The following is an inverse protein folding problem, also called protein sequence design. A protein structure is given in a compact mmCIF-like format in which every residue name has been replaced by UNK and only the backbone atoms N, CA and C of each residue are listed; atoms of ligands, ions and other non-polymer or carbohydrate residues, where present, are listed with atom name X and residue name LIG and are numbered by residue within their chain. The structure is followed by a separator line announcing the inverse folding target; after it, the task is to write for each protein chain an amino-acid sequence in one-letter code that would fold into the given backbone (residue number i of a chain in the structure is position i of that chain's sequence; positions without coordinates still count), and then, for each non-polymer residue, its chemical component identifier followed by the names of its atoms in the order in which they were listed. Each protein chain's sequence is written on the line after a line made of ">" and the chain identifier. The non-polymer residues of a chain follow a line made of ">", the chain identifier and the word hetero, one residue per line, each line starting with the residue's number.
data_IF_072258093821
#
_entry.id   IF_072258093821
#
_cell.length_a   1.000
_cell.length_b   1.000
_cell.length_c   1.000
_cell.angle_alpha   90.00
_cell.angle_beta   90.00
_cell.angle_gamma   90.00
#
_symmetry.space_group_name_H-M   'P 1'
#
loop_
_entity.id
_entity.type
_entity.pdbx_description
1 polymer ?
#
# COMPACT_ATOMS: atom_id res chain seq x y z
N UNK A 1 2.06 23.87 3.03
CA UNK A 1 2.52 22.93 3.34
C UNK A 1 2.16 21.38 2.68
N UNK A 2 2.88 20.58 3.03
CA UNK A 2 2.60 18.97 2.37
C UNK A 2 2.52 18.16 3.46
N UNK A 3 1.65 17.16 3.11
CA UNK A 3 1.69 15.99 3.98
C UNK A 3 2.00 15.01 2.59
N UNK A 4 2.68 13.79 2.85
CA UNK A 4 3.44 12.33 1.99
C UNK A 4 3.05 11.39 2.90
N UNK A 5 2.54 10.52 2.39
CA UNK A 5 2.17 8.59 2.84
C UNK A 5 2.58 8.06 1.62
N UNK A 6 3.76 7.37 1.67
CA UNK A 6 4.19 6.47 0.67
C UNK A 6 4.56 5.30 0.63
N UNK A 7 4.87 3.77 0.20
CA UNK A 7 5.20 2.58 0.23
C UNK A 7 3.69 1.74 1.11
N UNK A 8 2.64 2.26 -0.06
CA UNK A 8 0.89 1.90 0.27
C UNK A 8 0.67 1.83 1.71
N UNK A 9 0.91 2.41 2.17
CA UNK A 9 0.93 3.07 3.96
C UNK A 9 -0.76 2.68 4.08
N UNK A 10 -1.51 3.49 3.54
CA UNK A 10 -2.87 3.67 3.32
C UNK A 10 -3.31 1.75 2.97
N UNK A 11 -2.92 1.43 2.61
CA UNK A 11 -3.37 -0.10 2.30
C UNK A 11 -3.62 -0.84 3.31
N UNK A 12 -3.07 -0.73 4.48
CA UNK A 12 -3.49 -0.76 5.82
C UNK A 12 -4.28 -0.24 6.66
N UNK A 13 -4.53 0.78 6.17
CA UNK A 13 -6.17 1.02 7.00
C UNK A 13 -7.50 0.31 6.35
N UNK A 14 -7.96 -0.90 7.15
CA UNK A 14 -9.01 -1.72 6.47
C UNK A 14 -10.32 -1.29 6.76
N UNK A 15 -10.44 -0.25 7.44
CA UNK A 15 -12.18 0.55 7.27
C UNK A 15 -12.37 1.74 7.19
N UNK A 16 -12.95 1.88 6.16
CA UNK A 16 -13.28 3.19 5.70
C UNK A 16 -13.22 4.17 6.53
N UNK A 17 -13.50 4.10 7.71
CA UNK A 17 -14.16 4.87 8.51
C UNK A 17 -12.62 5.56 9.15
N UNK A 18 -11.99 5.05 9.64
CA UNK A 18 -10.76 4.98 9.84
C UNK A 18 -9.86 5.46 9.00
N UNK A 19 -10.21 5.65 7.67
CA UNK A 19 -9.54 6.08 6.70
C UNK A 19 -9.90 7.79 6.15
N UNK A 20 -11.33 7.61 6.45
CA UNK A 20 -11.94 8.87 6.87
C UNK A 20 -11.01 9.63 7.99
N UNK A 21 -11.02 9.06 8.82
CA UNK A 21 -10.23 9.71 10.24
C UNK A 21 -9.21 10.28 9.92
N UNK A 22 -8.23 9.35 8.73
CA UNK A 22 -6.85 9.89 8.63
C UNK A 22 -6.96 10.94 7.89
N UNK A 23 -7.50 10.99 6.71
CA UNK A 23 -8.10 12.22 5.94
C UNK A 23 -8.39 13.48 6.44
N UNK A 24 -9.51 13.30 7.59
CA UNK A 24 -9.72 14.61 8.67
C UNK A 24 -8.65 15.09 9.29
N UNK A 25 -7.54 14.12 9.64
CA UNK A 25 -5.98 14.73 10.19
C UNK A 25 -5.40 15.43 9.52
N UNK A 26 -5.27 15.04 8.15
CA UNK A 26 -4.46 15.35 7.50
C UNK A 26 -4.73 16.63 6.74
N UNK A 27 -5.79 16.82 6.70
CA UNK A 27 -6.64 17.94 6.10
C UNK A 27 -6.82 19.39 7.28
N UNK A 28 -6.73 18.72 8.46
CA UNK A 28 -6.46 19.58 9.69
C UNK A 28 -5.20 20.25 9.73
N UNK A 29 -3.82 19.20 9.30
CA UNK A 29 -2.59 19.65 9.58
C UNK A 29 -2.17 20.41 8.48
N UNK A 30 -3.19 20.44 7.33
CA UNK A 30 -2.67 21.16 6.50
C UNK A 30 -3.04 22.77 6.32
N UNK A 31 -2.51 24.16 6.11
CA UNK A 31 -2.99 24.91 5.42
C UNK A 31 -3.30 25.14 4.31
N UNK A 32 -4.39 26.32 3.84
CA UNK A 32 -5.38 26.28 2.96
C UNK A 32 -4.41 26.16 1.80
N UNK A 33 -4.81 25.49 1.05
CA UNK A 33 -3.87 24.96 -0.65
C UNK A 33 -2.43 24.20 -0.71
N UNK A 34 -2.49 23.50 1.08
CA UNK A 34 -1.49 22.83 1.06
C UNK A 34 -1.60 21.09 0.63
N UNK A 35 -0.95 20.78 0.24
CA UNK A 35 -0.82 19.21 -0.80
C UNK A 35 -0.81 18.03 0.15
N UNK A 36 -1.59 17.06 -0.42
CA UNK A 36 -1.38 15.99 0.53
C UNK A 36 -1.15 14.99 -0.89
N UNK A 37 -0.03 14.00 -0.85
CA UNK A 37 -0.11 12.76 -1.81
C UNK A 37 0.38 12.00 -1.46
N UNK A 38 0.07 10.67 -1.66
CA UNK A 38 -0.52 9.38 -1.40
C UNK A 38 -0.12 8.36 -2.52
N UNK A 39 0.26 6.89 -2.34
CA UNK A 39 0.00 5.72 -2.78
C UNK A 39 -0.27 4.52 -2.45
N UNK A 40 -1.30 4.01 -3.56
CA UNK A 40 -2.12 2.69 -3.19
C UNK A 40 -2.15 1.84 -4.26
N UNK A 41 -1.60 0.47 -3.72
CA UNK A 41 -2.09 -0.19 -4.57
C UNK A 41 -3.21 -0.93 -5.41
N UNK A 42 -3.48 -0.85 -6.45
CA UNK A 42 -4.55 -1.14 -7.21
C UNK A 42 -5.29 -2.23 -7.48
N UNK A 43 -6.65 -2.09 -7.60
CA UNK A 43 -7.62 -3.77 -8.08
C UNK A 43 -6.73 -4.62 -8.73
N UNK A 44 -6.01 -4.31 -9.56
CA UNK A 44 -5.43 -5.13 -10.71
C UNK A 44 -4.05 -5.74 -10.11
N UNK A 45 -3.17 -4.77 -9.13
CA UNK A 45 -2.35 -5.35 -8.24
C UNK A 45 -3.12 -6.90 -7.43
N UNK A 46 -4.06 -6.72 -6.14
CA UNK A 46 -4.45 -7.53 -5.92
C UNK A 46 -5.16 -8.84 -6.73
N UNK A 47 -6.20 -8.57 -7.57
CA UNK A 47 -7.14 -9.37 -7.73
C UNK A 47 -6.40 -10.35 -9.13
N UNK A 48 -5.24 -9.58 -9.98
CA UNK A 48 -4.30 -10.25 -10.55
C UNK A 48 -2.57 -10.46 -10.58
N UNK A 49 -2.18 -9.60 -9.52
CA UNK A 49 -0.65 -10.17 -9.42
C UNK A 49 -0.87 -10.96 -8.42
N UNK A 50 -1.21 -10.19 -7.21
CA UNK A 50 -0.97 -11.11 -5.86
C UNK A 50 -2.15 -11.88 -6.10
N UNK A 51 -3.39 -12.05 -5.76
CA UNK A 51 -4.28 -12.85 -5.69
C UNK A 51 -4.31 -13.91 -4.53
N UNK A 52 -4.25 -15.55 -5.48
CA UNK A 52 -3.58 -16.30 -4.65
C UNK A 52 -2.26 -17.14 -4.65
N UNK A 53 -1.32 -16.08 -5.60
CA UNK A 53 -0.20 -16.20 -5.75
C UNK A 53 0.63 -16.52 -4.65
N UNK A 54 1.52 -17.44 -4.64
CA UNK A 54 2.94 -17.38 -3.67
C UNK A 54 4.25 -16.71 -4.82
N UNK A 55 4.93 -15.73 -4.05
CA UNK A 55 6.08 -14.51 -4.71
C UNK A 55 6.99 -15.17 -3.76
N UNK A 56 8.45 -15.84 -3.97
CA UNK A 56 9.18 -16.31 -3.22
C UNK A 56 11.04 -15.61 -4.30
N UNK A 57 11.99 -15.53 -3.49
CA UNK A 57 12.99 -14.40 -3.78
C UNK A 57 14.28 -15.52 -3.29
N UNK A 58 15.54 -16.00 -3.33
CA UNK A 58 16.25 -16.23 -2.82
C UNK A 58 17.57 -15.62 -3.14
N UNK A 59 18.18 -14.81 -2.52
CA UNK A 59 19.51 -13.81 -2.57
C UNK A 59 20.70 -14.36 -1.57
N UNK A 60 21.46 -13.84 -1.50
CA UNK A 60 23.01 -14.15 -0.79
C UNK A 60 22.60 -14.24 0.69
N UNK A 61 22.42 -12.92 0.93
CA UNK A 61 21.90 -12.80 2.43
C UNK A 61 20.18 -12.83 3.23
N UNK A 62 19.74 -13.50 2.19
CA UNK A 62 18.44 -13.86 2.78
C UNK A 62 17.17 -14.32 1.40
N UNK A 63 16.34 -15.15 1.76
CA UNK A 63 15.37 -15.46 1.04
C UNK A 63 13.96 -15.17 1.92
N UNK A 64 13.05 -15.00 0.78
CA UNK A 64 11.68 -14.65 1.54
C UNK A 64 10.44 -15.54 0.67
N UNK A 65 9.82 -16.16 1.45
CA UNK A 65 8.00 -16.77 0.30
C UNK A 65 7.08 -15.97 1.14
N UNK A 66 6.45 -15.33 0.30
CA UNK A 66 5.06 -14.63 0.42
C UNK A 66 4.02 -14.92 -0.50
N UNK A 67 3.17 -15.48 0.72
CA UNK A 67 2.03 -16.18 0.27
C UNK A 67 0.92 -15.20 -0.25
N UNK A 68 -0.03 -14.90 -0.85
CA UNK A 68 -1.37 -13.45 -0.89
C UNK A 68 -2.50 -14.75 -0.67
N UNK A 69 -3.59 -13.92 -0.02
CA UNK A 69 -5.08 -14.20 -0.54
C UNK A 69 -5.89 -12.94 -0.63
N UNK A 70 -6.23 -12.93 -1.72
CA UNK A 70 -7.36 -12.07 -1.98
C UNK A 70 -8.58 -12.43 -1.96
N UNK A 71 -9.87 -11.60 -0.73
CA UNK A 71 -10.99 -12.34 -0.06
C UNK A 71 -11.44 -10.70 -1.45
N UNK A 72 -12.15 -11.53 -2.56
CA UNK A 72 -12.52 -10.12 -3.38
C UNK A 72 -14.20 -10.03 -2.80
N UNK A 73 -14.93 -10.21 -2.09
CA UNK A 73 -15.51 -9.79 -1.14
C UNK A 73 -15.64 -8.52 -0.53
N UNK A 74 -14.92 -9.06 0.70
CA UNK A 74 -14.19 -7.85 1.71
C UNK A 74 -13.27 -6.82 1.32
N UNK A 75 -12.70 -7.33 -0.01
CA UNK A 75 -11.63 -6.51 -0.80
C UNK A 75 -10.46 -6.56 -0.29
N UNK A 76 -10.06 -7.19 0.78
CA UNK A 76 -8.79 -7.56 1.84
C UNK A 76 -7.74 -8.94 1.01
N UNK A 77 -6.65 -8.55 1.60
CA UNK A 77 -5.71 -9.22 0.83
C UNK A 77 -4.85 -9.83 2.32
N UNK A 78 -4.94 -10.37 2.32
CA UNK A 78 -4.08 -11.04 3.75
C UNK A 78 -2.80 -11.82 2.69
N UNK A 79 -0.99 -11.38 3.60
CA UNK A 79 -0.24 -11.98 3.07
C UNK A 79 0.64 -12.54 4.50
N UNK A 80 1.00 -13.98 4.14
CA UNK A 80 1.87 -14.20 5.18
C UNK A 80 3.42 -14.11 4.46
N UNK A 81 3.99 -13.51 5.04
CA UNK A 81 5.60 -13.34 5.12
C UNK A 81 6.32 -14.24 5.55
N UNK A 82 7.27 -15.36 5.09
CA UNK A 82 8.15 -15.91 6.05
C UNK A 82 9.82 -15.15 5.25
N UNK A 83 10.39 -14.79 6.23
CA UNK A 83 12.07 -14.26 6.06
C UNK A 83 12.61 -15.18 6.47
N UNK A 84 13.67 -15.95 5.47
CA UNK A 84 15.07 -16.54 6.36
C UNK A 84 16.18 -15.24 5.79
N UNK A 85 16.90 -14.77 7.22
CA UNK A 85 17.91 -14.49 6.72
C UNK A 85 19.10 -14.88 7.58
N UNK A 86 20.23 -14.33 6.57
CA UNK A 86 21.70 -15.31 6.76
C UNK A 86 22.28 -14.38 8.26
N UNK A 87 22.11 -15.16 9.03
CA UNK A 87 22.99 -14.97 10.25
C UNK A 87 24.84 -14.73 10.07
N UNK A 88 25.28 -13.90 11.07
CA UNK A 88 27.17 -13.75 10.44
C UNK A 88 27.87 -15.41 11.63
N UNK A 89 28.06 -16.59 11.37
CA UNK A 89 28.54 -17.36 11.70
C UNK A 89 30.35 -17.57 11.54
N UNK A 90 30.81 -17.95 12.17
CA UNK A 90 32.07 -18.21 12.41
C UNK A 90 32.55 -19.62 11.52
N UNK A 91 31.58 -20.24 11.82
CA UNK A 91 31.57 -21.37 11.42
C UNK A 91 31.52 -21.54 9.58
N UNK A 92 31.77 -22.23 8.96
CA UNK A 92 31.90 -22.94 7.23
C UNK A 92 30.26 -23.21 6.93
N UNK A 93 29.59 -23.45 7.73
CA UNK A 93 27.80 -23.73 7.73
C UNK A 93 27.20 -22.55 7.60
N UNK A 94 26.61 -22.17 6.61
CA UNK A 94 25.45 -20.53 6.75
C UNK A 94 24.23 -21.33 7.64
N UNK A 95 23.93 -20.07 8.24
CA UNK A 95 23.10 -20.57 9.35
C UNK A 95 21.45 -19.31 8.90
N UNK A 96 20.57 -19.49 9.11
CA UNK A 96 19.49 -18.97 8.99
C UNK A 96 18.71 -18.88 9.77
N UNK A 97 17.82 -17.29 10.31
CA UNK A 97 16.95 -17.20 11.15
C UNK A 97 15.65 -16.84 10.46
N UNK A 98 14.57 -17.77 10.86
CA UNK A 98 13.49 -17.37 10.53
C UNK A 98 12.63 -16.69 11.04
N UNK A 99 12.07 -15.64 10.51
CA UNK A 99 10.85 -14.85 10.76
C UNK A 99 9.61 -14.93 9.88
N UNK A 100 8.78 -14.82 10.62
CA UNK A 100 6.87 -15.06 10.30
C UNK A 100 6.74 -13.79 10.62
N UNK A 101 5.35 -13.57 9.45
CA UNK A 101 4.88 -12.18 9.80
C UNK A 101 3.66 -12.01 8.97
N UNK A 102 2.24 -11.27 9.37
CA UNK A 102 1.31 -11.74 8.72
C UNK A 102 0.60 -10.03 8.58
N UNK A 103 -0.09 -10.06 7.44
CA UNK A 103 -0.17 -8.53 6.81
C UNK A 103 -1.54 -8.47 6.58
N UNK A 104 -2.74 -7.32 6.68
CA UNK A 104 -3.37 -7.32 5.75
C UNK A 104 -3.80 -5.98 5.29
N UNK A 105 -4.04 -5.95 3.81
CA UNK A 105 -4.03 -4.56 3.29
C UNK A 105 -5.56 -4.76 2.91
N UNK A 106 -6.18 -3.70 2.68
CA UNK A 106 -7.90 -2.97 1.41
C UNK A 106 -7.51 -2.32 0.05
N UNK A 107 -7.91 -2.95 -0.55
CA UNK A 107 -8.01 -2.35 -2.08
C UNK A 107 -9.10 -1.55 -1.61
N UNK A 108 -9.24 -0.55 -2.22
CA UNK A 108 -9.82 0.92 -2.16
C UNK A 108 -9.67 1.69 -3.93
N UNK A 109 -10.87 1.74 -4.00
CA UNK A 109 -11.35 2.17 -5.48
C UNK A 109 -11.28 3.56 -5.51
N UNK A 110 -10.32 4.16 -6.83
CA UNK A 110 -9.69 5.45 -6.89
C UNK A 110 -11.38 6.21 -6.54
N UNK A 111 -12.70 6.15 -6.97
CA UNK A 111 -13.53 6.55 -6.42
C UNK A 111 -14.30 6.37 -5.20
N UNK A 112 -14.29 5.23 -4.53
CA UNK A 112 -13.84 5.63 -2.93
C UNK A 112 -12.99 6.34 -2.38
N UNK A 113 -11.62 6.40 -2.59
CA UNK A 113 -10.93 7.65 -1.86
C UNK A 113 -11.41 9.06 -2.64
N UNK A 114 -11.94 9.27 -3.42
CA UNK A 114 -12.39 10.55 -4.02
C UNK A 114 -13.52 10.83 -3.03
N UNK A 115 -14.45 10.51 -3.03
CA UNK A 115 -15.46 10.43 -1.71
C UNK A 115 -14.66 10.48 0.23
N UNK A 116 -14.51 9.93 0.06
CA UNK A 116 -13.47 9.69 1.46
C UNK A 116 -12.79 11.33 1.56
N UNK A 117 -11.74 11.48 0.76
CA UNK A 117 -11.39 12.76 0.38
C UNK A 117 -12.19 13.87 0.72
N UNK A 118 -13.04 14.42 -0.14
CA UNK A 118 -13.94 15.13 -0.24
C UNK A 118 -14.97 15.35 0.66
N UNK A 119 -15.30 14.39 1.75
CA UNK A 119 -16.08 14.49 3.29
C UNK A 119 -15.09 14.61 4.04
N UNK A 120 -13.93 15.07 4.26
CA UNK A 120 -12.77 15.00 5.05
C UNK A 120 -12.22 16.71 4.97
N UNK A 121 -12.98 17.09 3.92
CA UNK A 121 -11.80 19.14 3.28
C UNK A 121 -10.89 18.61 2.79
N UNK A 122 -10.92 18.01 1.98
CA UNK A 122 -9.88 17.84 0.92
C UNK A 122 -10.54 18.05 -0.46
N UNK A 123 -9.63 18.14 -1.51
CA UNK A 123 -10.03 18.27 -2.48
C UNK A 123 -9.00 17.33 -3.91
N UNK A 124 -9.85 16.35 -4.42
CA UNK A 124 -9.13 15.45 -5.19
C UNK A 124 -8.81 16.24 -6.53
N UNK A 125 -7.22 15.66 -6.67
CA UNK A 125 -6.80 16.99 -7.96
C UNK A 125 -6.33 16.30 -9.38
N UNK A 126 -5.19 14.95 -8.69
CA UNK A 126 -5.07 14.39 -9.87
C UNK A 126 -4.40 12.56 -9.31
N UNK A 127 -4.74 11.79 -10.16
CA UNK A 127 -3.73 10.34 -10.10
C UNK A 127 -2.74 9.88 -11.12
N UNK A 128 -2.19 9.29 -10.94
CA UNK A 128 -1.03 9.27 -12.20
C UNK A 128 -0.70 7.94 -11.95
N UNK A 129 -0.10 7.10 -12.62
CA UNK A 129 0.60 5.69 -12.57
C UNK A 129 1.86 5.95 -11.43
N UNK A 130 2.13 5.38 -10.39
CA UNK A 130 2.63 5.72 -9.20
C UNK A 130 4.38 6.19 -9.54
N UNK A 131 4.64 7.05 -9.32
CA UNK A 131 5.78 7.71 -9.50
C UNK A 131 5.97 8.52 -10.30
N UNK A 132 5.34 8.27 -11.65
CA UNK A 132 5.37 9.13 -12.66
C UNK A 132 4.12 9.95 -13.00
N UNK A 133 4.81 10.80 -14.17
CA UNK A 133 3.82 11.68 -14.74
C UNK A 133 2.61 11.08 -15.45
N UNK A 134 2.64 9.94 -16.00
CA UNK A 134 1.59 9.10 -16.54
C UNK A 134 0.57 8.93 -16.04
N UNK A 135 -0.67 8.90 -16.89
CA UNK A 135 -1.73 8.87 -16.76
C UNK A 135 -1.88 7.24 -16.47
N UNK A 136 -2.90 6.90 -15.23
CA UNK A 136 -3.33 5.19 -14.84
C UNK A 136 -3.39 4.58 -16.11
N UNK A 137 -3.30 3.29 -16.12
CA UNK A 137 -3.79 2.47 -17.24
C UNK A 137 -4.04 1.27 -16.27
N UNK A 138 -5.12 0.02 -17.04
CA UNK A 138 -5.92 -0.92 -16.27
C UNK A 138 -4.78 -1.84 -15.86
N UNK A 139 -3.34 -1.68 -16.49
CA UNK A 139 -2.70 -2.50 -15.93
C UNK A 139 -1.23 -2.11 -14.64
N UNK A 140 -1.90 -0.31 -14.18
CA UNK A 140 -1.12 0.06 -13.45
C UNK A 140 -1.29 -0.94 -11.97
N UNK A 141 -0.20 -1.32 -11.25
CA UNK A 141 0.26 -1.98 -10.18
C UNK A 141 -0.48 -0.84 -8.80
N UNK A 142 0.19 -0.10 -9.07
CA UNK A 142 -0.13 1.38 -7.73
C UNK A 142 0.14 2.59 -8.64
N UNK A 143 -0.61 3.24 -7.85
CA UNK A 143 -1.25 5.18 -8.46
C UNK A 143 -0.77 5.91 -7.10
N UNK A 144 -0.41 7.10 -7.50
CA UNK A 144 -0.01 8.00 -6.79
C UNK A 144 -1.44 8.93 -6.84
N UNK A 145 -1.95 9.39 -6.29
CA UNK A 145 -3.28 9.98 -5.49
C UNK A 145 -2.42 11.86 -4.89
N UNK A 146 -3.17 12.95 -5.84
CA UNK A 146 -2.94 14.19 -5.00
C UNK A 146 -4.32 14.92 -5.08
N UNK A 147 -4.38 15.21 -3.75
CA UNK A 147 -5.11 16.28 -3.43
C UNK A 147 -4.52 17.49 -2.17
N UNK A 148 -5.49 18.47 -2.11
CA UNK A 148 -5.12 19.54 -1.31
C UNK A 148 -6.47 20.09 -0.55
N UNK A 149 -5.58 20.75 0.66
CA UNK A 149 -6.56 21.28 1.10
C UNK A 149 -7.52 22.63 0.70
N UNK A 150 -9.15 22.32 0.45
CA UNK A 150 -9.77 23.84 0.43
C UNK A 150 -9.52 24.91 0.85
#
# INVERSE_FOLDING_TARGET
>A
SAVVSACDSINYILEPEDLQAVFFCVSESLKEGGIFIFDINTPYKYEVLMADNTIAENRDEGSFIWDNYYDADEKINEYDLTLFIKEQSEDEDDIYKKFEETHFQRCYEISELKELLEQSGLVFDAVYDAYTDDQVKCDSEKVTVIAHKA
#
